data_IF_238981538493
#
_entry.id   IF_238981538493
#
_cell.length_a   1.000
_cell.length_b   1.000
_cell.length_c   1.000
_cell.angle_alpha   90.00
_cell.angle_beta   90.00
_cell.angle_gamma   90.00
#
_symmetry.space_group_name_H-M   'P 1'
#
loop_
_entity.id
_entity.type
_entity.pdbx_description
1 polymer ?
#
# COMPACT_ATOMS: atom_id res chain seq x y z
N UNK A 1 30.88 -2.54 -25.62
CA UNK A 1 31.57 -2.62 -24.32
C UNK A 1 32.52 -1.09 -23.99
N UNK A 2 32.06 -0.76 -22.66
CA UNK A 2 32.46 0.36 -22.61
C UNK A 2 33.62 0.50 -21.17
N UNK A 3 34.57 0.14 -21.14
CA UNK A 3 35.61 0.15 -20.06
C UNK A 3 36.24 1.50 -20.33
N UNK A 4 36.08 2.59 -19.11
CA UNK A 4 35.72 2.69 -17.54
C UNK A 4 37.30 2.76 -17.15
N UNK A 5 38.68 2.79 -18.45
CA UNK A 5 39.72 2.72 -17.89
C UNK A 5 40.93 4.03 -18.17
N UNK A 6 40.09 4.97 -18.26
CA UNK A 6 40.32 5.89 -18.37
C UNK A 6 40.38 7.12 -17.03
N UNK A 7 39.19 6.93 -16.22
CA UNK A 7 38.93 7.50 -14.99
C UNK A 7 40.36 7.79 -13.45
N UNK A 8 41.12 6.97 -13.61
CA UNK A 8 42.21 6.64 -12.42
C UNK A 8 43.09 6.90 -12.78
N UNK A 9 43.82 8.28 -12.96
CA UNK A 9 44.76 8.69 -13.72
C UNK A 9 45.26 10.05 -12.84
N UNK A 10 44.39 10.07 -12.07
CA UNK A 10 44.74 11.61 -11.34
C UNK A 10 44.23 11.57 -10.02
N UNK A 11 44.78 10.72 -9.65
CA UNK A 11 45.01 10.96 -7.83
C UNK A 11 46.27 10.87 -7.27
N UNK A 12 46.79 12.13 -7.03
CA UNK A 12 48.32 12.03 -6.45
C UNK A 12 47.94 11.90 -5.03
N UNK A 13 48.75 11.20 -4.11
CA UNK A 13 48.70 10.58 -2.86
C UNK A 13 49.70 11.56 -1.62
N UNK A 14 48.77 11.38 -0.37
CA UNK A 14 49.43 12.24 0.57
C UNK A 14 49.36 13.91 0.63
N UNK A 15 48.80 14.35 1.06
CA UNK A 15 48.95 14.04 3.22
C UNK A 15 47.64 15.34 3.75
N UNK A 16 46.81 14.91 4.88
CA UNK A 16 46.09 15.27 6.09
C UNK A 16 45.70 14.29 6.65
N UNK A 17 46.15 13.42 7.05
CA UNK A 17 45.79 12.80 8.85
C UNK A 17 46.45 14.22 9.79
N UNK A 18 45.00 14.24 10.69
CA UNK A 18 44.79 14.95 11.68
C UNK A 18 43.61 15.48 12.06
N UNK A 19 43.17 14.30 13.14
CA UNK A 19 42.01 14.34 14.16
C UNK A 19 41.70 12.77 14.77
N UNK A 20 42.21 12.55 15.65
CA UNK A 20 42.50 11.61 16.35
C UNK A 20 40.77 11.70 17.23
N UNK A 21 40.00 10.82 17.21
CA UNK A 21 38.91 10.86 18.35
C UNK A 21 38.82 9.11 18.27
N UNK A 22 39.67 8.29 18.97
CA UNK A 22 39.00 7.00 19.35
C UNK A 22 38.45 6.89 20.77
N UNK A 23 37.55 6.15 20.77
CA UNK A 23 37.02 5.46 21.89
C UNK A 23 36.63 4.48 21.54
N UNK A 24 37.80 3.24 22.00
CA UNK A 24 37.40 1.97 21.96
C UNK A 24 36.16 1.52 22.73
N UNK A 25 35.29 0.72 22.70
CA UNK A 25 34.40 0.05 23.41
C UNK A 25 35.08 -1.31 22.84
N UNK A 26 35.90 -1.64 23.37
CA UNK A 26 35.80 -3.26 23.90
C UNK A 26 35.15 -3.80 24.41
N UNK A 27 34.29 -5.40 23.72
CA UNK A 27 33.45 -6.49 23.88
C UNK A 27 33.61 -7.13 25.28
N UNK A 28 33.09 -7.34 26.66
CA UNK A 28 33.06 -7.76 26.90
C UNK A 28 31.26 -8.61 27.60
N UNK A 29 31.17 -9.82 26.87
CA UNK A 29 30.28 -10.77 26.54
C UNK A 29 31.16 -11.19 28.34
N UNK A 30 30.36 -11.60 29.34
CA UNK A 30 30.38 -12.45 30.51
C UNK A 30 28.62 -12.70 31.41
N UNK A 31 28.68 -14.01 30.82
CA UNK A 31 27.73 -15.03 30.94
C UNK A 31 27.35 -14.91 32.47
N UNK A 32 25.57 -15.21 32.59
CA UNK A 32 24.61 -15.61 33.77
C UNK A 32 25.22 -14.70 34.95
N UNK A 33 24.45 -14.17 35.99
CA UNK A 33 23.10 -15.42 36.69
C UNK A 33 21.90 -14.77 36.67
N UNK A 34 20.58 -14.66 36.02
CA UNK A 34 19.49 -14.30 37.26
C UNK A 34 19.03 -13.01 37.32
N UNK A 35 18.20 -12.56 37.44
CA UNK A 35 16.51 -12.86 37.41
C UNK A 35 15.64 -11.78 36.49
N UNK A 36 15.06 -11.60 35.53
CA UNK A 36 13.82 -11.41 35.28
C UNK A 36 13.25 -11.99 33.32
N UNK A 37 12.80 -12.64 32.86
CA UNK A 37 12.21 -12.77 31.74
C UNK A 37 12.81 -11.90 30.71
N UNK A 38 13.39 -11.86 29.79
CA UNK A 38 14.06 -13.16 29.26
C UNK A 38 13.76 -13.19 27.33
N UNK A 39 14.42 -12.63 26.45
CA UNK A 39 14.51 -13.11 25.50
C UNK A 39 13.83 -13.13 24.63
N UNK A 40 14.65 -12.04 23.44
CA UNK A 40 14.57 -12.30 22.17
C UNK A 40 15.46 -13.23 21.34
N UNK A 41 14.43 -14.57 21.12
CA UNK A 41 15.11 -15.90 19.77
C UNK A 41 14.77 -14.87 18.82
N UNK A 42 15.98 -15.05 17.77
CA UNK A 42 15.87 -15.15 16.07
C UNK A 42 14.98 -16.64 16.07
N UNK A 43 14.10 -17.25 15.33
CA UNK A 43 13.96 -18.05 15.09
C UNK A 43 13.80 -17.65 13.40
N UNK A 44 14.70 -18.79 12.11
CA UNK A 44 14.01 -18.90 11.14
C UNK A 44 12.69 -20.04 11.36
N UNK A 45 11.87 -20.20 10.05
CA UNK A 45 11.03 -20.83 9.88
C UNK A 45 9.82 -20.42 10.05
N UNK A 46 8.51 -20.99 8.69
CA UNK A 46 7.14 -20.78 8.56
C UNK A 46 6.53 -21.29 9.97
N UNK A 47 5.38 -20.07 10.30
CA UNK A 47 4.12 -20.83 11.03
C UNK A 47 3.61 -19.59 11.70
N UNK A 48 2.11 -19.64 11.19
CA UNK A 48 1.81 -18.94 11.45
C UNK A 48 0.94 -18.72 13.50
N UNK A 49 -0.10 -17.89 13.69
CA UNK A 49 -1.31 -17.51 14.66
C UNK A 49 -1.26 -16.01 14.80
N UNK A 50 -2.46 -15.62 14.41
CA UNK A 50 -3.43 -15.43 15.38
C UNK A 50 -3.09 -14.90 16.43
N UNK A 51 -3.53 -13.47 16.01
CA UNK A 51 -3.85 -12.58 17.73
C UNK A 51 -5.20 -11.89 17.76
N UNK A 52 -6.12 -12.35 19.10
CA UNK A 52 -7.35 -12.06 19.71
C UNK A 52 -6.52 -11.10 20.20
N UNK A 53 -7.39 -10.12 19.22
CA UNK A 53 -7.34 -8.18 19.77
C UNK A 53 -8.22 -7.58 19.44
N UNK A 54 -9.50 -7.92 19.54
CA UNK A 54 -10.89 -6.78 18.55
C UNK A 54 -10.17 -5.91 17.77
N UNK A 55 -10.20 -6.92 16.47
CA UNK A 55 -9.82 -6.35 15.57
C UNK A 55 -11.50 -5.58 14.76
N UNK A 56 -11.55 -4.77 14.91
CA UNK A 56 -13.14 -4.28 14.30
C UNK A 56 -12.36 -5.02 12.75
N UNK A 57 -13.24 -5.76 12.05
CA UNK A 57 -13.25 -6.61 10.67
C UNK A 57 -13.96 -5.18 10.02
N UNK A 58 -13.49 -4.75 8.80
CA UNK A 58 -13.10 -3.99 7.56
C UNK A 58 -13.61 -4.63 6.54
N UNK A 59 -14.40 -6.21 6.87
CA UNK A 59 -14.73 -7.01 5.60
C UNK A 59 -13.71 -7.33 4.37
N UNK A 60 -12.06 -7.11 4.92
CA UNK A 60 -11.19 -6.92 3.66
C UNK A 60 -9.91 -7.38 4.42
N UNK A 61 -9.43 -8.43 3.42
CA UNK A 61 -8.23 -9.03 4.44
C UNK A 61 -7.48 -7.97 2.98
N UNK A 62 -5.72 -8.18 3.43
CA UNK A 62 -5.14 -7.77 2.22
C UNK A 62 -3.36 -8.65 2.44
N UNK A 63 -3.33 -8.98 1.36
CA UNK A 63 -1.79 -9.74 0.97
C UNK A 63 -1.14 -8.74 -0.10
N UNK A 64 0.19 -8.66 0.44
CA UNK A 64 1.26 -7.46 -0.54
C UNK A 64 -0.14 -6.60 -0.87
N UNK A 65 0.18 -6.43 -2.36
CA UNK A 65 -1.08 -5.48 -3.35
C UNK A 65 -2.08 -5.56 -3.68
N UNK A 66 -2.97 -7.25 -3.37
CA UNK A 66 -3.84 -7.62 -3.60
C UNK A 66 -4.82 -7.83 -2.22
N UNK A 67 -6.07 -7.12 -2.12
CA UNK A 67 -7.45 -7.43 -1.26
C UNK A 67 -8.42 -8.14 -2.21
N UNK A 68 -8.61 -9.09 -1.00
CA UNK A 68 -10.02 -10.20 -0.89
C UNK A 68 -10.81 -9.61 0.25
N UNK A 69 -11.95 -9.05 -1.00
CA UNK A 69 -13.03 -7.72 0.15
C UNK A 69 -14.26 -8.93 0.32
N UNK A 70 -14.80 -8.76 1.19
CA UNK A 70 -16.49 -9.31 1.52
C UNK A 70 -17.49 -8.08 1.14
N UNK A 71 -17.78 -8.48 0.26
CA UNK A 71 -19.02 -7.52 -0.04
C UNK A 71 -20.34 -7.18 0.29
N UNK A 72 -20.36 -8.59 1.11
CA UNK A 72 -21.49 -8.69 1.80
C UNK A 72 -21.15 -7.68 3.20
N UNK A 73 -20.06 -7.34 3.62
CA UNK A 73 -19.40 -6.20 4.93
C UNK A 73 -20.26 -5.48 4.88
N UNK A 74 -20.67 -4.75 5.93
CA UNK A 74 -21.64 -3.36 5.64
C UNK A 74 -20.98 -2.41 5.35
N UNK A 75 -19.48 -1.98 5.80
CA UNK A 75 -18.23 -0.95 4.64
C UNK A 75 -18.57 -1.12 3.21
N UNK A 76 -19.41 -2.33 2.73
CA UNK A 76 -19.00 -2.31 1.13
C UNK A 76 -20.88 -1.76 0.51
N UNK A 77 -21.86 -1.70 1.47
CA UNK A 77 -23.06 -1.35 1.06
C UNK A 77 -23.37 -0.67 0.43
N UNK A 78 -22.70 0.35 -0.80
CA UNK A 78 -22.92 2.08 -1.38
C UNK A 78 -22.34 0.77 -2.61
N UNK A 79 -21.78 -0.58 -2.63
CA UNK A 79 -21.35 -1.59 -3.59
C UNK A 79 -22.69 -2.60 -4.26
N UNK A 80 -23.77 -2.30 -3.64
CA UNK A 80 -24.77 -3.60 -3.15
C UNK A 80 -25.59 -3.91 -4.51
N UNK A 81 -25.92 -2.07 -5.26
CA UNK A 81 -26.64 -2.07 -6.66
C UNK A 81 -25.68 -1.69 -7.80
N UNK A 82 -26.42 -2.03 -8.70
CA UNK A 82 -25.65 -1.33 -10.08
C UNK A 82 -25.62 0.12 -9.95
N UNK A 83 -24.54 0.65 -10.68
CA UNK A 83 -23.88 2.39 -10.83
C UNK A 83 -23.76 2.62 -9.13
N UNK A 84 -23.57 1.64 -7.83
CA UNK A 84 -23.07 2.12 -6.78
C UNK A 84 -21.64 2.25 -6.54
N UNK A 85 -21.26 3.22 -5.63
CA UNK A 85 -19.63 3.29 -5.76
C UNK A 85 -19.30 4.11 -4.51
N UNK A 86 -18.17 3.96 -4.01
CA UNK A 86 -17.61 4.35 -3.08
C UNK A 86 -16.27 4.62 -3.08
N UNK A 87 -15.52 5.15 -2.03
CA UNK A 87 -14.29 5.71 -1.90
C UNK A 87 -13.52 4.85 -1.00
N UNK A 88 -12.78 4.03 -0.72
CA UNK A 88 -12.40 3.14 -0.06
C UNK A 88 -11.77 3.34 0.61
N UNK A 89 -10.76 4.67 0.83
CA UNK A 89 -9.93 5.90 1.55
C UNK A 89 -10.39 5.45 3.16
N UNK A 90 -11.73 5.85 3.47
CA UNK A 90 -12.21 5.72 4.37
C UNK A 90 -12.26 4.32 5.67
N UNK A 91 -11.85 3.69 4.85
CA UNK A 91 -11.78 1.97 5.88
C UNK A 91 -10.60 1.62 5.08
N UNK A 92 -9.32 2.43 4.89
CA UNK A 92 -7.87 1.71 4.50
C UNK A 92 -7.83 1.16 2.82
N UNK A 93 -8.54 1.29 2.08
CA UNK A 93 -8.28 0.74 0.75
C UNK A 93 -7.89 2.20 -0.11
N UNK A 94 -7.11 2.58 -0.66
CA UNK A 94 -6.94 3.14 -1.47
C UNK A 94 -7.28 3.27 -2.81
N UNK A 95 -8.68 3.39 -3.00
CA UNK A 95 -9.43 3.16 -4.33
C UNK A 95 -10.73 4.07 -4.30
N UNK A 96 -10.94 4.28 -5.68
CA UNK A 96 -12.46 3.87 -5.99
C UNK A 96 -12.77 3.14 -6.25
N UNK A 97 -14.20 2.54 -6.13
CA UNK A 97 -15.05 1.71 -6.94
C UNK A 97 -16.03 2.12 -7.25
N UNK A 98 -16.85 0.98 -8.34
CA UNK A 98 -17.58 1.78 -8.66
C UNK A 98 -18.57 0.17 -9.35
N UNK A 99 -19.46 -0.15 -9.20
CA UNK A 99 -20.18 -1.52 -9.78
C UNK A 99 -20.38 -0.79 -11.03
N UNK A 100 -20.58 -1.49 -11.70
CA UNK A 100 -20.96 -1.32 -13.58
C UNK A 100 -21.92 -2.41 -13.72
N UNK A 101 -22.18 -3.57 -13.05
CA UNK A 101 -23.11 -4.79 -13.10
C UNK A 101 -23.21 -5.43 -11.90
N UNK A 102 -24.09 -6.39 -11.95
CA UNK A 102 -24.34 -7.79 -10.94
C UNK A 102 -23.13 -8.05 -10.76
N UNK A 103 -22.39 -7.91 -11.82
CA UNK A 103 -21.03 -9.55 -12.13
C UNK A 103 -19.74 -7.96 -12.50
N UNK A 104 -19.83 -7.05 -11.87
CA UNK A 104 -18.73 -6.48 -12.65
C UNK A 104 -18.50 -5.02 -11.86
N UNK A 105 -17.44 -5.11 -11.00
CA UNK A 105 -16.79 -3.63 -9.93
C UNK A 105 -15.87 -3.75 -10.74
N UNK A 106 -15.06 -2.12 -11.43
CA UNK A 106 -14.19 -1.14 -11.97
C UNK A 106 -13.63 -0.75 -10.55
N UNK A 107 -12.34 -1.02 -10.32
CA UNK A 107 -11.63 -0.10 -9.64
C UNK A 107 -10.97 1.00 -10.12
N UNK A 108 -10.08 1.91 -9.17
CA UNK A 108 -9.80 3.38 -9.59
C UNK A 108 -8.55 3.77 -8.67
N UNK A 109 -7.59 4.42 -9.14
CA UNK A 109 -6.63 5.08 -8.13
C UNK A 109 -7.83 6.48 -7.50
N UNK A 110 -8.14 6.62 -6.36
CA UNK A 110 -8.50 7.68 -5.45
C UNK A 110 -7.37 8.47 -5.72
N UNK A 111 -6.28 8.70 -5.97
CA UNK A 111 -5.06 10.31 -6.06
C UNK A 111 -6.08 10.59 -7.37
N UNK A 112 -6.41 12.48 -6.95
CA UNK A 112 -6.77 12.99 -8.26
C UNK A 112 -5.57 13.49 -8.89
N UNK A 113 -5.15 12.78 -10.34
CA UNK A 113 -3.98 13.64 -11.18
C UNK A 113 -3.23 14.81 -10.60
N UNK A 114 -4.01 15.77 -10.79
CA UNK A 114 -3.48 17.30 -10.67
C UNK A 114 -3.12 17.61 -9.28
N UNK A 115 -3.45 17.26 -8.24
CA UNK A 115 -2.90 17.57 -7.04
C UNK A 115 -2.86 16.52 -6.03
N UNK A 116 -2.99 15.50 -6.32
CA UNK A 116 -2.65 14.08 -5.01
C UNK A 116 -3.76 13.90 -3.28
N UNK A 117 -4.91 14.73 -3.85
CA UNK A 117 -6.11 14.35 -2.60
C UNK A 117 -6.84 13.58 -3.27
N UNK A 118 -7.03 12.81 -2.02
CA UNK A 118 -7.84 11.62 -1.88
C UNK A 118 -9.15 11.33 -1.79
N UNK A 119 -9.56 12.26 -0.86
CA UNK A 119 -11.01 12.13 -0.23
C UNK A 119 -11.84 12.96 -0.60
N UNK A 120 -11.55 13.38 -1.68
CA UNK A 120 -12.61 14.66 -2.29
C UNK A 120 -13.51 14.14 -3.69
N UNK A 121 -14.53 13.53 -3.88
CA UNK A 121 -14.82 12.31 -4.78
C UNK A 121 -16.18 13.12 -4.56
N UNK A 122 -16.68 12.70 -5.97
CA UNK A 122 -18.19 12.64 -6.48
C UNK A 122 -18.30 11.81 -7.61
N UNK A 123 -19.26 11.34 -7.53
CA UNK A 123 -19.76 10.21 -9.00
C UNK A 123 -20.60 10.99 -9.58
N UNK A 124 -20.61 11.91 -10.72
CA UNK A 124 -21.45 12.93 -11.65
C UNK A 124 -21.58 11.93 -13.27
N UNK A 125 -22.54 11.15 -13.23
CA UNK A 125 -22.66 10.11 -13.94
C UNK A 125 -21.81 9.34 -14.94
N UNK A 126 -21.25 9.14 -15.82
CA UNK A 126 -20.41 8.75 -16.08
C UNK A 126 -18.80 9.14 -15.82
N UNK A 127 -18.89 9.88 -14.49
CA UNK A 127 -17.57 10.90 -14.73
C UNK A 127 -17.31 10.61 -12.77
N UNK A 128 -16.02 10.47 -12.26
CA UNK A 128 -15.77 10.84 -10.96
C UNK A 128 -15.02 12.29 -11.07
N UNK A 129 -15.69 13.17 -10.36
CA UNK A 129 -15.13 14.73 -9.69
C UNK A 129 -14.38 14.43 -9.05
N UNK A 130 -13.23 15.19 -8.83
CA UNK A 130 -12.48 15.85 -7.90
C UNK A 130 -12.90 16.84 -7.59
N UNK A 131 -13.50 17.05 -6.22
CA UNK A 131 -13.76 18.41 -5.93
C UNK A 131 -12.83 19.31 -5.12
N UNK A 132 -11.57 19.24 -5.40
CA UNK A 132 -10.20 19.81 -5.43
C UNK A 132 -10.10 20.47 -6.25
N UNK A 133 -10.68 21.26 -7.03
CA UNK A 133 -10.44 22.62 -8.20
C UNK A 133 -11.41 21.74 -9.75
N UNK A 134 -12.35 20.83 -9.57
CA UNK A 134 -13.69 20.65 -10.09
C UNK A 134 -13.43 19.51 -11.02
N UNK A 135 -12.18 19.34 -11.32
CA UNK A 135 -11.52 18.20 -12.84
C UNK A 135 -12.54 16.80 -12.47
N UNK A 136 -12.69 16.31 -13.78
CA UNK A 136 -13.67 15.32 -14.07
C UNK A 136 -12.78 14.21 -14.92
N UNK A 137 -12.72 12.98 -14.53
CA UNK A 137 -12.39 11.73 -15.15
C UNK A 137 -13.42 11.04 -15.50
N UNK A 138 -13.34 9.77 -16.68
CA UNK A 138 -14.21 9.01 -17.59
C UNK A 138 -14.42 7.66 -15.90
N UNK A 139 -15.16 7.07 -15.78
CA UNK A 139 -15.70 5.81 -15.47
C UNK A 139 -15.25 4.89 -15.99
N UNK A 140 -14.67 4.92 -17.58
CA UNK A 140 -14.53 4.11 -18.66
C UNK A 140 -12.45 3.75 -18.41
N UNK A 141 -12.32 2.59 -18.31
CA UNK A 141 -10.99 2.43 -17.97
C UNK A 141 -10.04 2.45 -19.28
N UNK A 142 -10.36 2.69 -20.72
CA UNK A 142 -9.88 2.64 -21.67
C UNK A 142 -10.07 4.25 -22.08
N UNK A 143 -10.70 4.88 -21.66
CA UNK A 143 -10.96 6.67 -21.81
C UNK A 143 -10.72 7.67 -20.39
N UNK A 144 -10.09 7.15 -19.97
CA UNK A 144 -9.81 7.69 -18.35
C UNK A 144 -8.05 8.52 -18.19
N UNK A 145 -7.85 8.93 -16.83
CA UNK A 145 -6.89 9.51 -17.11
C UNK A 145 -6.42 8.98 -15.42
N UNK A 146 -6.97 8.01 -14.72
CA UNK A 146 -7.11 7.66 -13.47
C UNK A 146 -6.63 5.77 -13.37
N UNK A 147 -5.28 5.77 -12.70
CA UNK A 147 -4.83 4.66 -12.84
C UNK A 147 -5.98 3.40 -12.88
N UNK A 148 -6.42 2.70 -13.68
CA UNK A 148 -6.88 1.27 -13.88
C UNK A 148 -6.56 0.18 -12.64
N UNK A 149 -6.99 0.20 -11.77
CA UNK A 149 -6.63 -1.17 -10.79
C UNK A 149 -7.90 -2.29 -11.29
N UNK A 150 -6.40 -3.65 -10.73
CA UNK A 150 -7.22 -5.25 -11.71
C UNK A 150 -8.54 -5.65 -10.46
N UNK A 151 -9.53 -6.04 -11.26
CA UNK A 151 -10.53 -6.64 -9.79
C UNK A 151 -11.11 -8.11 -11.08
N UNK A 152 -11.53 -8.83 -9.76
CA UNK A 152 -12.28 -10.13 -10.42
C UNK A 152 -13.27 -10.57 -8.95
N UNK A 153 -14.29 -10.50 -9.40
CA UNK A 153 -15.89 -10.71 -8.51
C UNK A 153 -15.91 -12.55 -8.53
N UNK A 154 -15.98 -12.91 -7.70
CA UNK A 154 -16.36 -14.14 -7.65
C UNK A 154 -17.66 -14.34 -6.53
N UNK A 155 -19.05 -14.23 -6.93
CA UNK A 155 -20.16 -14.06 -5.97
C UNK A 155 -20.00 -12.93 -4.95
N UNK A 156 -19.98 -12.79 -3.72
CA UNK A 156 -19.59 -11.70 -2.63
C UNK A 156 -18.21 -11.38 -2.23
N UNK A 157 -17.13 -11.74 -3.09
CA UNK A 157 -16.10 -11.96 -3.02
C UNK A 157 -15.13 -11.11 -4.80
N UNK A 158 -15.20 -9.90 -3.99
CA UNK A 158 -14.01 -9.10 -4.66
C UNK A 158 -12.47 -9.01 -4.57
N UNK A 159 -11.80 -9.85 -5.40
CA UNK A 159 -10.40 -9.84 -5.48
C UNK A 159 -10.14 -8.41 -6.35
N UNK A 160 -8.95 -7.23 -5.39
CA UNK A 160 -8.53 -5.98 -6.65
C UNK A 160 -6.76 -6.40 -6.06
N UNK A 161 -6.63 -5.84 -7.06
CA UNK A 161 -5.04 -5.89 -7.47
C UNK A 161 -4.58 -4.67 -8.00
N UNK A 162 -3.87 -3.80 -6.95
CA UNK A 162 -3.13 -2.70 -7.10
C UNK A 162 -2.12 -2.33 -7.70
#
# INVERSE_FOLDING_TARGET
MKNRRDFLKEVCPTVAFAFFGVSFLEACSSDSLEEDTGNGTTPTDNGGSSDNGGSSDNGYTKSDSTYTIDLTHSNFSQLAQDGGWMNGSGIGIQALFLRTSSTSIQAYSNRCPAHGQRNQWEKVSNKFKCNHQGNSYSTDCENTQLDCFTTSLNGDELTLTM
#
